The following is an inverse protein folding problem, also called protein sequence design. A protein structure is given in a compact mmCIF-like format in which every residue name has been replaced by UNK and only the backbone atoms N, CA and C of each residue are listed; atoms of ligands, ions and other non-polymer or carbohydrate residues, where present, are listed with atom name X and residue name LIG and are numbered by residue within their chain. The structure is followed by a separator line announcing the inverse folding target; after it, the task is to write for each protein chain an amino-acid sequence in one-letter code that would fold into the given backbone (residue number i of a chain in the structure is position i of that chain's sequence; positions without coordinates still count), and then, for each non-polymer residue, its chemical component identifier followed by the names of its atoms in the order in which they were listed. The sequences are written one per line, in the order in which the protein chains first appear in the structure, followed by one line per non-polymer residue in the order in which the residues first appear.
data_IF_122269935529
#
_entry.id   IF_122269935529
#
_cell.length_a   1.000
_cell.length_b   1.000
_cell.length_c   1.000
_cell.angle_alpha   90.00
_cell.angle_beta   90.00
_cell.angle_gamma   90.00
#
_symmetry.space_group_name_H-M   'P 1'
#
loop_
_entity.id
_entity.type
_entity.pdbx_description
1 polymer ?
#
# COMPACT_ATOMS: atom_id res chain seq x y z
N UNK A 1 -31.00 -4.88 -7.41
CA UNK A 1 -29.54 -4.58 -8.05
C UNK A 1 -29.43 -3.21 -7.85
N UNK A 2 -28.99 -2.48 -6.62
CA UNK A 2 -28.95 -1.13 -6.50
C UNK A 2 -27.92 -1.06 -6.57
N UNK A 3 -27.61 -0.13 -7.95
CA UNK A 3 -26.16 0.47 -8.56
C UNK A 3 -26.04 1.85 -7.82
N UNK A 4 -25.36 1.50 -6.74
CA UNK A 4 -25.08 2.94 -6.24
C UNK A 4 -23.66 3.17 -6.61
N UNK A 5 -24.13 4.18 -7.58
CA UNK A 5 -22.69 4.54 -7.88
C UNK A 5 -22.07 5.77 -6.99
N UNK A 6 -21.25 5.93 -6.14
CA UNK A 6 -20.92 6.78 -5.11
C UNK A 6 -19.60 7.52 -5.44
N UNK A 7 -19.92 8.55 -5.71
CA UNK A 7 -18.63 9.08 -5.99
C UNK A 7 -18.22 10.11 -4.88
N UNK A 8 -17.09 10.26 -4.54
CA UNK A 8 -16.71 11.18 -2.95
C UNK A 8 -15.48 11.91 -4.13
N UNK A 9 -15.75 12.95 -3.90
CA UNK A 9 -14.75 14.23 -3.95
C UNK A 9 -14.46 14.69 -2.61
N UNK A 10 -13.07 15.33 -2.21
CA UNK A 10 -13.16 15.77 -1.29
C UNK A 10 -12.04 16.89 -1.32
N UNK A 11 -12.12 18.03 -1.30
CA UNK A 11 -11.20 19.41 -1.76
C UNK A 11 -11.03 19.57 -0.62
N UNK A 12 -9.59 19.41 0.21
CA UNK A 12 -9.53 19.95 1.40
C UNK A 12 -9.70 21.22 1.53
N UNK A 13 -9.85 21.96 3.03
CA UNK A 13 -10.82 23.06 3.51
C UNK A 13 -9.87 24.17 3.31
N UNK A 14 -8.51 23.63 3.25
CA UNK A 14 -7.15 24.29 3.35
C UNK A 14 -6.45 23.85 2.07
N UNK A 15 -6.83 23.95 1.10
CA UNK A 15 -6.27 23.88 -0.41
C UNK A 15 -5.64 25.41 -0.59
N UNK A 16 -4.25 25.59 -0.59
CA UNK A 16 -3.84 26.66 -0.64
C UNK A 16 -2.92 26.18 -1.60
N UNK A 17 -2.07 27.48 -2.42
CA UNK A 17 -0.82 27.23 -3.38
C UNK A 17 -0.04 26.18 -3.05
N UNK A 18 0.70 25.89 -1.67
CA UNK A 18 1.47 24.76 -1.75
C UNK A 18 1.02 23.67 -1.56
N UNK A 19 -0.55 23.55 -1.15
CA UNK A 19 -1.11 22.29 -1.37
C UNK A 19 -1.15 21.95 -3.63
N UNK A 20 -1.36 22.61 -3.41
CA UNK A 20 -1.32 22.83 -5.28
C UNK A 20 0.72 22.37 -6.21
N UNK A 21 1.13 23.06 -5.12
CA UNK A 21 2.73 22.76 -6.02
C UNK A 21 2.90 21.11 -5.78
N UNK A 22 2.93 21.06 -4.65
CA UNK A 22 3.18 19.69 -3.92
C UNK A 22 1.78 18.43 -5.29
N UNK A 23 0.78 18.43 -5.48
CA UNK A 23 -0.02 18.00 -6.17
C UNK A 23 0.58 17.75 -7.25
N UNK A 24 0.96 19.05 -7.90
CA UNK A 24 1.58 18.87 -9.34
C UNK A 24 3.01 18.21 -9.35
N UNK A 25 3.83 18.11 -8.32
CA UNK A 25 5.10 16.96 -8.26
C UNK A 25 4.68 16.02 -8.34
N UNK A 26 3.79 15.88 -7.73
CA UNK A 26 3.11 14.32 -7.63
C UNK A 26 2.87 13.94 -8.65
N UNK A 27 1.98 14.67 -9.25
CA UNK A 27 1.67 14.24 -11.23
C UNK A 27 2.40 14.51 -11.92
N UNK A 28 3.78 15.03 -12.10
CA UNK A 28 4.79 15.40 -12.79
C UNK A 28 5.50 13.86 -12.58
N UNK A 29 5.74 13.50 -11.14
CA UNK A 29 6.21 12.03 -11.15
C UNK A 29 5.46 10.75 -11.80
N UNK A 30 4.16 10.91 -12.10
CA UNK A 30 3.71 9.90 -12.84
C UNK A 30 3.67 10.43 -14.19
N UNK A 31 3.70 11.27 -14.55
CA UNK A 31 4.01 11.24 -16.13
C UNK A 31 4.83 10.96 -16.47
N UNK A 32 6.37 11.32 -15.60
CA UNK A 32 7.42 10.23 -16.35
C UNK A 32 7.50 9.19 -17.22
N UNK A 33 8.14 9.10 -18.24
CA UNK A 33 8.17 7.55 -18.52
C UNK A 33 9.17 6.81 -17.98
N UNK A 34 8.73 5.21 -18.30
CA UNK A 34 9.51 4.31 -16.86
C UNK A 34 10.76 4.48 -17.57
N UNK A 35 11.60 4.47 -16.66
CA UNK A 35 13.21 4.41 -16.62
C UNK A 35 13.56 3.37 -15.32
N UNK A 36 14.09 1.95 -15.95
CA UNK A 36 14.47 1.43 -15.29
C UNK A 36 15.74 1.52 -13.68
N UNK A 37 16.48 2.64 -14.61
CA UNK A 37 17.64 3.24 -13.19
C UNK A 37 16.86 3.55 -12.59
N UNK A 38 15.73 4.47 -12.17
CA UNK A 38 15.74 5.85 -12.38
C UNK A 38 13.40 5.21 -11.27
N UNK A 39 13.46 4.01 -11.31
CA UNK A 39 11.92 3.80 -11.22
C UNK A 39 11.39 4.30 -10.08
N UNK A 40 10.06 5.16 -10.13
CA UNK A 40 8.99 5.04 -9.32
C UNK A 40 8.31 3.98 -8.43
N UNK A 41 8.61 4.43 -7.30
CA UNK A 41 8.12 3.28 -5.93
C UNK A 41 7.13 4.12 -5.60
N UNK A 42 6.26 3.49 -5.24
CA UNK A 42 5.03 3.69 -4.18
C UNK A 42 4.86 2.71 -3.28
N UNK A 43 4.76 3.47 -1.88
CA UNK A 43 4.36 2.95 -0.61
C UNK A 43 3.23 3.58 0.16
N UNK A 44 2.12 2.12 0.54
CA UNK A 44 1.65 2.43 1.37
C UNK A 44 1.12 1.63 2.73
N UNK A 45 0.44 1.53 3.57
CA UNK A 45 0.46 0.87 5.04
C UNK A 45 -1.33 0.69 5.22
N UNK A 46 -1.17 -0.52 5.32
CA UNK A 46 -3.02 -0.41 5.67
C UNK A 46 -3.32 -1.40 7.23
N UNK A 47 -3.62 -0.85 7.99
CA UNK A 47 -3.71 -1.70 9.19
C UNK A 47 -5.16 -2.72 8.79
N UNK A 48 -4.86 -3.46 9.20
CA UNK A 48 -6.29 -4.99 9.26
C UNK A 48 -6.58 -5.56 10.68
N UNK A 49 -7.47 -5.45 11.21
CA UNK A 49 -7.78 -6.21 12.41
C UNK A 49 -8.21 -7.32 12.13
N UNK A 50 -7.39 -8.29 13.50
CA UNK A 50 -7.68 -9.66 13.17
C UNK A 50 -8.82 -10.36 13.77
N UNK A 51 -9.43 -11.21 13.50
CA UNK A 51 -10.81 -11.76 13.41
C UNK A 51 -10.77 -13.15 13.64
N UNK A 52 -11.17 -14.04 15.17
CA UNK A 52 -10.90 -14.82 15.62
C UNK A 52 -12.71 -15.34 15.32
N UNK A 53 -13.11 -16.70 14.58
CA UNK A 53 -14.85 -16.74 15.26
C UNK A 53 -14.60 -17.30 16.35
N UNK A 54 -15.52 -17.51 16.92
CA UNK A 54 -15.88 -17.99 18.48
C UNK A 54 -17.05 -18.41 18.40
N UNK A 55 -17.40 -19.13 17.06
CA UNK A 55 -18.04 -20.60 17.21
C UNK A 55 -17.54 -21.37 15.56
N UNK A 56 -17.77 -22.77 15.97
CA UNK A 56 -17.59 -23.36 14.38
C UNK A 56 -17.96 -23.34 12.90
N UNK A 57 -18.44 -22.52 12.38
CA UNK A 57 -19.03 -22.39 10.81
C UNK A 57 -20.29 -24.00 10.95
N UNK A 58 -21.41 -23.30 10.26
CA UNK A 58 -22.20 -24.59 9.69
C UNK A 58 -21.64 -24.46 8.53
N UNK A 59 -21.59 -25.85 8.19
CA UNK A 59 -21.05 -25.91 6.26
C UNK A 59 -22.08 -25.67 5.41
N UNK A 60 -22.31 -25.24 4.41
CA UNK A 60 -22.59 -25.19 3.48
C UNK A 60 -23.51 -26.66 2.98
N UNK A 61 -24.46 -26.74 3.01
CA UNK A 61 -25.52 -28.33 2.41
C UNK A 61 -25.74 -28.07 1.08
N UNK A 62 -26.58 -28.84 0.23
CA UNK A 62 -26.95 -28.84 -0.82
C UNK A 62 -28.03 -27.47 -0.93
N UNK A 63 -29.00 -27.42 -0.01
CA UNK A 63 -30.15 -27.02 0.55
C UNK A 63 -29.48 -25.21 0.95
N UNK A 64 -29.05 -25.26 1.94
CA UNK A 64 -28.62 -24.03 2.55
C UNK A 64 -27.42 -23.41 2.14
N UNK A 65 -26.79 -22.23 2.15
CA UNK A 65 -25.44 -21.95 2.31
C UNK A 65 -24.93 -21.88 3.28
N UNK A 66 -23.30 -21.73 3.27
CA UNK A 66 -22.55 -21.88 4.54
C UNK A 66 -23.08 -20.86 5.49
N UNK A 67 -23.02 -20.87 7.36
CA UNK A 67 -23.48 -20.09 8.37
C UNK A 67 -22.43 -19.86 8.96
N UNK A 68 -22.20 -18.40 8.93
CA UNK A 68 -21.40 -18.30 9.86
C UNK A 68 -21.65 -17.44 11.12
N UNK A 69 -20.77 -17.38 12.33
CA UNK A 69 -21.79 -16.56 13.93
C UNK A 69 -21.17 -15.22 12.92
N UNK A 70 -22.33 -13.75 13.08
CA UNK A 70 -21.66 -12.57 13.78
C UNK A 70 -20.88 -12.31 14.43
N UNK A 71 -20.71 -13.04 15.72
CA UNK A 71 -20.06 -13.12 16.95
C UNK A 71 -18.90 -13.18 16.39
N UNK A 72 -17.50 -12.32 16.74
CA UNK A 72 -16.17 -12.26 16.30
C UNK A 72 -15.38 -12.03 18.11
N UNK A 73 -14.27 -12.50 17.94
CA UNK A 73 -13.44 -12.41 18.92
C UNK A 73 -12.21 -11.00 18.50
N UNK A 74 -11.50 -10.49 18.67
CA UNK A 74 -10.77 -9.62 18.33
C UNK A 74 -9.46 -10.12 18.37
N UNK A 75 -8.81 -10.27 17.53
CA UNK A 75 -7.33 -11.03 18.04
C UNK A 75 -6.13 -10.38 17.53
N UNK A 76 -5.93 -9.08 17.45
CA UNK A 76 -4.93 -8.37 17.33
C UNK A 76 -5.53 -7.00 15.77
N UNK A 77 -4.36 -6.91 15.67
CA UNK A 77 -4.10 -6.25 14.34
C UNK A 77 -2.59 -6.33 13.74
N UNK A 78 -2.96 -6.77 12.30
CA UNK A 78 -1.53 -6.95 11.47
C UNK A 78 -1.65 -5.68 10.66
N UNK A 79 -0.28 -5.05 10.33
CA UNK A 79 -0.13 -3.83 9.74
C UNK A 79 0.53 -4.62 7.95
N UNK A 80 -0.26 -4.12 6.61
CA UNK A 80 0.55 -5.04 5.35
C UNK A 80 1.04 -3.40 5.13
N UNK A 81 2.77 -3.51 4.62
CA UNK A 81 3.34 -2.97 3.79
C UNK A 81 3.38 -3.08 2.58
N UNK A 82 2.60 -2.39 1.32
CA UNK A 82 2.46 -2.60 0.06
C UNK A 82 3.66 -1.63 -0.55
N UNK A 83 4.42 -2.28 -1.30
CA UNK A 83 5.11 -1.59 -2.25
C UNK A 83 4.71 -1.82 -4.03
N UNK A 84 4.66 -0.94 -4.93
CA UNK A 84 3.84 -1.03 -5.74
C UNK A 84 5.03 -0.06 -7.30
N UNK A 85 5.70 -0.51 -7.89
CA UNK A 85 6.69 -0.09 -9.32
C UNK A 85 5.28 -0.01 -10.53
N UNK A 86 4.34 0.78 -10.48
CA UNK A 86 3.59 0.79 -11.26
C UNK A 86 3.29 1.06 -13.04
N UNK A 87 4.81 1.46 -13.20
CA UNK A 87 5.26 1.69 -14.55
C UNK A 87 5.52 0.35 -14.89
N UNK A 88 6.32 -0.88 -13.90
CA UNK A 88 6.89 -2.11 -14.44
C UNK A 88 5.82 -2.90 -13.86
N UNK A 89 4.95 -2.49 -13.19
CA UNK A 89 3.51 -3.48 -12.99
C UNK A 89 4.22 -4.83 -12.08
N UNK A 90 5.23 -4.51 -11.31
CA UNK A 90 5.12 -4.94 -9.97
C UNK A 90 5.12 -4.40 -8.78
N UNK A 91 4.78 -5.73 -7.38
CA UNK A 91 4.14 -5.35 -5.94
C UNK A 91 5.03 -6.30 -5.30
N UNK A 92 5.44 -6.05 -4.16
CA UNK A 92 5.10 -6.70 -3.42
C UNK A 92 4.62 -6.25 -1.83
N UNK A 93 4.26 -7.35 -0.95
CA UNK A 93 3.67 -6.93 0.30
C UNK A 93 3.83 -7.86 1.13
N UNK A 94 4.40 -6.61 2.33
CA UNK A 94 5.03 -7.59 4.16
C UNK A 94 3.95 -7.50 5.17
N UNK A 95 3.83 -8.44 5.41
CA UNK A 95 2.96 -7.88 7.15
C UNK A 95 3.74 -7.86 8.41
N UNK A 96 3.32 -6.73 9.15
CA UNK A 96 4.13 -6.81 9.90
C UNK A 96 3.09 -6.62 11.16
N UNK A 97 3.25 -7.31 12.57
CA UNK A 97 2.81 -6.39 14.01
C UNK A 97 2.75 -5.17 14.00
N UNK A 98 3.71 -4.63 14.05
CA UNK A 98 3.60 -3.11 14.37
C UNK A 98 3.74 -2.05 12.80
N UNK A 99 3.80 -0.80 12.78
CA UNK A 99 3.66 -0.08 11.97
C UNK A 99 4.58 1.38 12.22
N UNK A 100 5.98 1.11 12.92
CA UNK A 100 6.55 1.86 13.30
C UNK A 100 7.36 2.52 12.71
N UNK A 101 8.27 3.65 12.68
CA UNK A 101 9.09 3.74 11.74
C UNK A 101 10.28 2.89 11.71
N UNK A 102 10.78 2.13 12.69
CA UNK A 102 11.73 1.10 12.73
C UNK A 102 11.06 0.02 11.39
N UNK A 103 9.75 -0.62 11.86
CA UNK A 103 9.44 -1.50 11.23
C UNK A 103 9.43 -0.61 8.86
N UNK A 104 9.33 0.57 9.11
CA UNK A 104 9.32 1.33 7.57
C UNK A 104 10.97 1.06 6.78
N UNK A 105 11.64 1.46 7.85
CA UNK A 105 12.88 1.45 7.81
C UNK A 105 13.98 0.66 7.59
N UNK A 106 13.10 -1.01 7.87
CA UNK A 106 13.61 -2.37 7.90
C UNK A 106 12.83 -2.75 6.84
N UNK A 107 11.57 -2.84 6.46
CA UNK A 107 11.10 -3.06 4.87
C UNK A 107 11.82 -2.39 3.85
N UNK A 108 12.08 -1.22 3.73
CA UNK A 108 13.00 -0.23 3.01
C UNK A 108 14.13 -0.67 2.63
N UNK A 109 14.91 -1.17 3.74
CA UNK A 109 16.21 -1.52 4.04
C UNK A 109 16.24 -3.23 2.63
N UNK A 110 15.17 -4.44 3.51
CA UNK A 110 14.55 -5.25 2.70
C UNK A 110 14.96 -5.23 1.30
N UNK A 111 13.71 -4.14 0.74
CA UNK A 111 13.27 -3.62 -0.99
C UNK A 111 14.88 -3.29 -1.34
N UNK A 112 16.25 -2.69 -0.81
CA UNK A 112 16.95 -2.14 -1.40
C UNK A 112 17.86 -3.15 -1.68
N UNK A 113 18.46 -3.77 -0.50
CA UNK A 113 19.03 -5.03 -0.72
C UNK A 113 18.84 -6.04 -1.59
N UNK A 114 17.36 -6.50 -1.72
CA UNK A 114 16.97 -7.37 -2.44
C UNK A 114 16.27 -7.11 -4.33
N UNK A 115 15.70 -6.54 -4.07
CA UNK A 115 15.19 -6.05 -5.23
C UNK A 115 15.98 -4.77 -6.45
N UNK A 116 16.68 -3.80 -5.57
CA UNK A 116 17.85 -2.99 -6.05
C UNK A 116 18.81 -2.94 -5.54
N UNK A 117 19.00 -3.99 -5.13
CA UNK A 117 20.45 -4.39 -4.98
C UNK A 117 21.94 -3.98 -6.43
N UNK A 118 21.39 -4.77 -7.35
CA UNK A 118 21.71 -4.16 -8.12
C UNK A 118 22.24 -3.15 -9.02
N UNK A 119 21.47 -1.89 -8.63
CA UNK A 119 21.42 -0.97 -8.89
C UNK A 119 22.33 -0.09 -7.55
N UNK A 120 22.60 -0.79 -7.20
CA UNK A 120 23.84 0.02 -6.28
C UNK A 120 25.45 -0.20 -6.48
N UNK A 121 25.52 -0.54 -7.69
CA UNK A 121 26.74 -0.95 -8.21
C UNK A 121 27.48 0.16 -9.28
N UNK A 122 26.55 0.72 -9.34
CA UNK A 122 27.03 2.23 -10.81
C UNK A 122 26.90 3.43 -9.96
N UNK A 123 28.04 3.61 -10.17
CA UNK A 123 28.02 5.38 -9.70
C UNK A 123 27.51 6.06 -8.68
N UNK A 124 27.85 6.82 -7.81
CA UNK A 124 27.33 7.70 -6.82
C UNK A 124 26.41 9.03 -7.44
N UNK A 125 26.55 9.24 -8.66
CA UNK A 125 26.39 10.39 -9.22
C UNK A 125 24.94 10.15 -9.92
N UNK A 126 23.79 10.52 -9.43
CA UNK A 126 22.40 10.89 -9.94
C UNK A 126 21.31 9.70 -9.32
N UNK A 127 21.37 9.13 -8.49
CA UNK A 127 19.79 8.45 -8.07
C UNK A 127 19.25 9.12 -7.18
N UNK A 128 18.23 9.77 -7.76
CA UNK A 128 16.89 9.92 -6.94
C UNK A 128 15.87 8.88 -7.06
N UNK A 129 15.84 7.63 -6.36
CA UNK A 129 14.58 7.17 -5.75
C UNK A 129 13.48 8.06 -5.05
N UNK A 130 12.28 8.03 -6.22
CA UNK A 130 11.18 8.61 -5.96
C UNK A 130 10.33 8.06 -4.93
N UNK A 131 10.70 8.05 -3.64
CA UNK A 131 9.38 7.58 -2.71
C UNK A 131 8.52 7.97 -2.61
N UNK A 132 7.40 7.52 -2.76
CA UNK A 132 5.59 8.11 -2.29
C UNK A 132 4.85 7.25 -1.30
N UNK A 133 4.43 7.86 0.02
CA UNK A 133 4.07 7.19 0.66
C UNK A 133 2.60 7.48 0.81
N UNK A 134 1.83 8.30 -0.46
CA UNK A 134 0.98 8.34 0.01
C UNK A 134 0.34 8.36 -1.32
N UNK A 135 -0.12 6.94 -1.68
CA UNK A 135 -0.69 6.56 -3.01
C UNK A 135 -2.32 5.73 -2.78
N UNK A 136 -2.97 7.17 -2.35
CA UNK A 136 -4.25 6.90 -2.75
C UNK A 136 -5.07 7.29 -4.00
#
# INVERSE_FOLDING_TARGET
MTNRKIEYWVIPPEADGEFVAHMEEVLETYAKPYDPACPVLCMDEQPVQLLKETRVPIPATRKHGKRVDYEYERAGTANIFMFAEPLAGWREVAVRETKTKVDWAIEMALLMEGRYARSSTRSPATRTLSIRTDCV
#
